data_IF_319539960485
#
_entry.id   IF_319539960485
#
_cell.length_a   1.000
_cell.length_b   1.000
_cell.length_c   1.000
_cell.angle_alpha   90.00
_cell.angle_beta   90.00
_cell.angle_gamma   90.00
#
_symmetry.space_group_name_H-M   'P 1'
#
loop_
_entity.id
_entity.type
_entity.pdbx_description
1 polymer ?
#
# COMPACT_ATOMS: atom_id res chain seq x y z
N UNK A 1 -15.68 -8.13 -6.19
CA UNK A 1 -16.47 -9.42 -6.39
C UNK A 1 -15.38 -9.99 -5.90
N UNK A 2 -14.52 -10.49 -5.43
CA UNK A 2 -13.73 -11.73 -5.16
C UNK A 2 -14.26 -11.47 -3.40
N UNK A 3 -13.67 -10.39 -3.02
CA UNK A 3 -13.73 -9.71 -1.20
C UNK A 3 -15.30 -10.54 -0.98
N UNK A 4 -15.99 -9.86 -1.63
CA UNK A 4 -17.30 -9.99 -1.47
C UNK A 4 -17.79 -11.28 -1.07
N UNK A 5 -17.58 -12.20 -2.09
CA UNK A 5 -17.64 -13.71 -2.10
C UNK A 5 -16.70 -14.37 -0.57
N UNK A 6 -15.46 -13.81 -0.68
CA UNK A 6 -14.67 -14.48 0.90
C UNK A 6 -15.54 -13.87 2.23
N UNK A 7 -16.07 -12.96 2.24
CA UNK A 7 -16.71 -12.25 3.61
C UNK A 7 -17.98 -13.24 3.26
N UNK A 8 -18.97 -13.17 2.05
CA UNK A 8 -20.11 -14.43 2.68
C UNK A 8 -19.43 -15.67 3.23
N UNK A 9 -18.64 -15.77 2.42
CA UNK A 9 -18.16 -17.26 3.34
C UNK A 9 -17.87 -17.72 4.41
N UNK A 10 -17.20 -16.23 5.21
CA UNK A 10 -16.91 -16.31 6.20
C UNK A 10 -17.85 -15.98 7.19
N UNK A 11 -19.06 -15.57 6.79
CA UNK A 11 -20.34 -15.49 7.50
C UNK A 11 -21.35 -16.56 7.49
N UNK A 12 -21.36 -17.19 6.69
CA UNK A 12 -21.71 -18.90 6.34
C UNK A 12 -21.16 -19.45 7.42
N UNK A 13 -19.88 -19.46 7.45
CA UNK A 13 -19.29 -20.64 8.40
C UNK A 13 -19.27 -20.02 10.21
N UNK A 14 -20.01 -18.89 10.21
CA UNK A 14 -20.15 -18.50 11.78
C UNK A 14 -19.14 -17.64 12.10
N UNK A 15 -17.63 -17.45 11.25
CA UNK A 15 -16.27 -17.10 11.72
C UNK A 15 -16.28 -15.81 11.50
N UNK A 16 -16.81 -15.11 11.07
CA UNK A 16 -16.82 -13.45 10.85
C UNK A 16 -16.58 -12.56 12.25
N UNK A 17 -17.33 -12.81 13.46
CA UNK A 17 -16.64 -11.98 14.90
C UNK A 17 -15.39 -12.20 15.25
N UNK A 18 -14.50 -13.68 14.91
CA UNK A 18 -13.30 -13.89 15.49
C UNK A 18 -12.35 -14.03 14.25
N UNK A 19 -12.51 -13.35 13.51
CA UNK A 19 -11.46 -13.15 12.12
C UNK A 19 -10.95 -11.84 12.12
N UNK A 20 -10.23 -11.70 12.43
CA UNK A 20 -9.48 -10.00 11.83
C UNK A 20 -9.04 -9.89 10.19
N UNK A 21 -9.77 -9.15 9.69
CA UNK A 21 -9.66 -9.11 8.11
C UNK A 21 -9.02 -7.50 7.77
N UNK A 22 -7.88 -8.03 6.99
CA UNK A 22 -6.76 -6.50 6.80
C UNK A 22 -6.76 -6.46 5.43
N UNK A 23 -7.37 -5.60 4.96
CA UNK A 23 -7.26 -5.41 3.67
C UNK A 23 -6.56 -3.74 3.25
N UNK A 24 -5.58 -3.64 2.58
CA UNK A 24 -4.80 -3.00 1.98
C UNK A 24 -4.15 -2.41 0.52
N UNK A 25 -3.68 -1.99 0.00
CA UNK A 25 -2.72 -1.71 -0.97
C UNK A 25 -1.29 -1.85 -0.71
N UNK A 26 -0.55 -2.50 -1.27
CA UNK A 26 0.71 -2.50 -1.33
C UNK A 26 1.78 -1.47 -1.57
N UNK A 27 1.18 -0.21 -2.80
CA UNK A 27 1.57 0.65 -3.09
C UNK A 27 0.43 1.43 -3.51
N UNK A 28 0.90 2.89 -4.27
CA UNK A 28 -0.33 3.40 -4.57
C UNK A 28 -0.22 3.33 -6.15
N UNK A 29 -1.53 4.04 -7.45
CA UNK A 29 -1.64 3.72 -8.52
C UNK A 29 -0.15 3.16 -9.30
N UNK A 30 -0.43 2.62 -10.11
CA UNK A 30 0.80 1.98 -10.81
C UNK A 30 0.82 2.69 -12.12
N UNK A 31 1.68 3.20 -12.47
CA UNK A 31 2.21 4.35 -13.64
C UNK A 31 2.62 3.15 -14.68
N UNK A 32 2.35 1.95 -14.72
CA UNK A 32 3.36 0.89 -15.46
C UNK A 32 2.27 0.79 -16.80
N UNK A 33 1.26 1.33 -17.05
CA UNK A 33 0.41 1.79 -18.50
C UNK A 33 1.33 2.71 -18.96
N UNK A 34 2.63 3.09 -19.14
CA UNK A 34 3.10 4.11 -19.78
C UNK A 34 2.26 5.66 -19.94
N UNK A 35 2.69 6.50 -21.29
CA UNK A 35 1.27 7.67 -21.43
C UNK A 35 0.59 7.39 -21.88
N UNK A 36 0.01 6.31 -22.69
CA UNK A 36 -1.34 5.55 -22.92
C UNK A 36 -1.60 4.83 -22.45
N UNK A 37 -1.32 4.07 -21.23
CA UNK A 37 -2.05 3.29 -21.15
C UNK A 37 -1.68 1.30 -21.97
N UNK A 38 -1.89 0.48 -21.43
CA UNK A 38 -1.01 -1.01 -21.96
C UNK A 38 -3.01 -2.25 -22.01
N UNK A 39 -2.98 -2.52 -22.48
CA UNK A 39 -3.95 -3.76 -22.63
C UNK A 39 -3.05 -4.97 -22.06
N UNK A 40 -1.40 -5.15 -22.48
CA UNK A 40 -1.15 -6.01 -21.74
C UNK A 40 0.37 -5.07 -20.98
N UNK A 41 0.14 -6.20 -20.01
CA UNK A 41 1.07 -5.23 -18.55
C UNK A 41 2.79 -5.34 -19.80
N UNK A 42 3.28 -6.45 -19.76
CA UNK A 42 4.45 -7.09 -20.59
C UNK A 42 4.87 -6.47 -21.80
N UNK A 43 3.77 -5.72 -22.57
CA UNK A 43 4.06 -4.86 -23.37
C UNK A 43 4.75 -3.58 -22.67
N UNK A 44 4.76 -3.12 -21.91
CA UNK A 44 5.16 -1.46 -21.41
C UNK A 44 6.78 -2.48 -20.84
N UNK A 45 7.17 -3.24 -20.10
CA UNK A 45 7.91 -4.19 -19.23
C UNK A 45 9.12 -4.29 -21.12
N UNK A 46 8.51 -4.63 -21.66
CA UNK A 46 9.76 -4.89 -23.09
C UNK A 46 9.38 -3.47 -23.63
N UNK A 47 9.15 -2.74 -23.32
CA UNK A 47 9.09 -1.39 -24.42
C UNK A 47 8.14 -1.41 -25.60
N UNK A 48 7.40 -2.29 -25.86
CA UNK A 48 6.86 -2.86 -26.66
C UNK A 48 5.49 -1.60 -27.04
N UNK A 49 5.04 -0.64 -28.00
CA UNK A 49 4.01 0.36 -27.85
C UNK A 49 2.43 -0.57 -28.72
N UNK A 50 1.87 -0.44 -27.71
CA UNK A 50 0.45 -1.17 -28.15
C UNK A 50 -0.16 -0.23 -29.16
N UNK A 51 -1.18 -0.58 -30.57
CA UNK A 51 -1.81 0.46 -30.96
C UNK A 51 -3.07 0.74 -30.20
N UNK A 52 -3.08 1.86 -29.78
CA UNK A 52 -4.62 2.48 -28.50
C UNK A 52 -5.65 2.33 -29.54
N UNK A 53 -5.91 3.24 -31.34
CA UNK A 53 -6.97 2.85 -32.15
C UNK A 53 -7.62 1.10 -32.54
N UNK A 54 -6.45 0.49 -32.65
CA UNK A 54 -6.60 -0.98 -32.53
C UNK A 54 -7.35 -1.46 -31.13
N UNK A 55 -6.80 -1.47 -30.28
CA UNK A 55 -7.35 -1.45 -28.48
C UNK A 55 -9.14 -0.79 -28.60
N UNK A 56 -8.86 0.12 -28.43
CA UNK A 56 -10.46 0.75 -28.73
C UNK A 56 -11.33 -0.09 -29.59
N UNK A 57 -11.00 -0.46 -31.17
CA UNK A 57 -11.59 -0.79 -31.83
C UNK A 57 -12.04 -2.24 -31.91
N UNK A 58 -10.84 -3.33 -30.82
CA UNK A 58 -11.43 -4.35 -30.78
C UNK A 58 -10.93 -5.07 -29.81
N UNK A 59 -10.23 -4.79 -28.64
CA UNK A 59 -9.92 -5.51 -27.44
C UNK A 59 -10.63 -4.57 -26.09
N UNK A 60 -11.25 -3.72 -26.23
CA UNK A 60 -12.14 -2.74 -25.10
C UNK A 60 -12.75 -3.98 -23.80
N UNK A 61 -13.73 -4.89 -24.84
CA UNK A 61 -13.98 -6.17 -24.06
C UNK A 61 -13.36 -6.92 -23.03
N UNK A 62 -12.24 -6.96 -23.45
CA UNK A 62 -10.77 -7.67 -22.67
C UNK A 62 -10.58 -7.30 -21.17
N UNK A 63 -11.04 -6.13 -21.16
CA UNK A 63 -10.45 -5.34 -19.81
C UNK A 63 -11.46 -6.16 -19.00
N UNK A 64 -10.75 -6.40 -17.60
CA UNK A 64 -11.28 -7.78 -16.76
C UNK A 64 -11.21 -8.75 -16.75
N UNK A 65 -11.02 -9.18 -18.39
CA UNK A 65 -11.41 -11.12 -18.71
C UNK A 65 -9.66 -11.52 -18.35
N UNK A 66 -9.71 -12.70 -18.53
CA UNK A 66 -8.74 -13.43 -18.67
C UNK A 66 -7.57 -12.64 -19.97
N UNK A 67 -8.04 -12.45 -21.04
CA UNK A 67 -7.51 -12.13 -21.81
C UNK A 67 -6.78 -10.69 -21.99
N UNK A 68 -6.79 -9.84 -20.80
CA UNK A 68 -6.07 -8.83 -20.75
C UNK A 68 -5.45 -8.54 -19.04
N UNK A 69 -4.32 -7.70 -19.02
CA UNK A 69 -3.40 -7.76 -18.21
C UNK A 69 -3.49 -6.10 -18.26
N UNK A 70 -4.39 -5.43 -18.41
CA UNK A 70 -4.11 -4.00 -18.41
C UNK A 70 -4.04 -3.16 -17.22
N UNK A 71 -3.34 -2.03 -17.88
CA UNK A 71 -3.19 -1.00 -16.86
C UNK A 71 -2.74 0.53 -17.39
N UNK A 72 -3.50 0.98 -16.55
CA UNK A 72 -4.53 2.61 -17.39
C UNK A 72 -3.11 3.45 -17.53
N UNK A 73 -3.51 4.58 -18.38
CA UNK A 73 -2.22 5.43 -18.91
C UNK A 73 -1.77 6.60 -17.32
N UNK A 74 -0.82 7.05 -17.30
CA UNK A 74 -0.19 7.78 -16.24
C UNK A 74 -0.68 8.76 -15.55
N UNK A 75 -2.16 9.57 -16.46
CA UNK A 75 -2.64 10.74 -16.05
C UNK A 75 -3.61 10.12 -14.91
N UNK A 76 -4.19 8.68 -15.04
CA UNK A 76 -5.22 8.04 -14.73
C UNK A 76 -4.49 7.74 -13.28
N UNK A 77 -3.18 7.47 -13.16
CA UNK A 77 -2.43 7.22 -11.84
C UNK A 77 -2.25 7.82 -10.63
N UNK A 78 -2.32 9.73 -11.46
CA UNK A 78 -2.33 10.86 -11.06
C UNK A 78 -3.14 10.69 -10.04
N UNK A 79 -4.66 10.69 -11.55
CA UNK A 79 -6.08 10.98 -10.39
C UNK A 79 -6.67 10.03 -9.33
N UNK A 80 -6.47 8.89 -9.79
CA UNK A 80 -6.50 7.72 -8.99
C UNK A 80 -5.69 8.09 -7.43
N UNK A 81 -5.05 8.81 -6.85
CA UNK A 81 -3.86 9.21 -5.92
C UNK A 81 -4.06 10.25 -5.48
N UNK A 82 -5.31 10.97 -5.88
CA UNK A 82 -5.59 12.80 -5.38
C UNK A 82 -6.10 12.74 -4.45
N UNK A 83 -5.78 13.58 -3.85
CA UNK A 83 -4.70 14.93 -3.43
C UNK A 83 -3.58 14.63 -3.25
N UNK A 84 -3.26 13.11 -3.44
CA UNK A 84 -1.63 13.02 -3.30
C UNK A 84 -0.78 13.12 -4.12
N UNK A 85 0.68 13.46 -4.01
CA UNK A 85 1.28 13.77 -5.64
C UNK A 85 1.96 12.39 -5.94
N UNK A 86 1.75 12.10 -6.86
CA UNK A 86 2.54 10.81 -7.72
C UNK A 86 2.22 10.03 -7.50
N UNK A 87 2.58 8.50 -7.81
CA UNK A 87 2.52 6.97 -7.66
C UNK A 87 3.20 6.26 -7.47
N UNK A 88 2.79 5.17 -7.55
CA UNK A 88 3.77 3.73 -7.55
C UNK A 88 5.61 4.14 -8.27
N UNK A 89 6.11 3.36 -7.49
CA UNK A 89 7.78 3.88 -7.34
C UNK A 89 7.91 5.12 -7.06
N UNK A 90 7.06 6.66 -6.44
CA UNK A 90 7.21 7.46 -5.92
C UNK A 90 7.54 7.55 -4.19
N UNK A 91 8.63 7.72 -3.64
CA UNK A 91 8.12 8.49 -2.05
C UNK A 91 7.25 9.54 -1.23
N UNK A 92 6.74 9.58 -2.70
CA UNK A 92 5.46 10.90 -2.02
C UNK A 92 4.35 10.02 -1.79
N UNK A 93 3.19 11.32 -1.46
CA UNK A 93 2.15 10.37 -0.62
C UNK A 93 1.30 9.59 -1.44
N UNK A 94 1.49 10.20 -3.03
CA UNK A 94 0.80 9.09 -4.32
C UNK A 94 1.34 7.88 -4.66
N UNK A 95 2.72 7.75 -3.72
CA UNK A 95 3.11 6.70 -3.98
C UNK A 95 3.20 5.44 -2.73
N UNK A 96 2.91 6.06 -1.54
CA UNK A 96 3.52 5.56 -0.48
C UNK A 96 2.28 5.38 0.91
N UNK A 97 0.90 6.51 0.11
CA UNK A 97 -0.21 6.88 1.30
C UNK A 97 -1.03 5.85 0.64
N UNK A 98 -1.40 4.35 0.95
CA UNK A 98 -2.59 4.06 0.87
C UNK A 98 -3.19 3.66 1.76
N UNK A 99 -4.59 3.19 1.71
CA UNK A 99 -5.30 2.58 2.47
C UNK A 99 -5.45 1.61 3.21
N UNK A 100 -5.14 1.70 4.10
CA UNK A 100 -5.37 0.38 5.65
C UNK A 100 -6.94 -0.04 6.02
N UNK A 101 -7.54 -0.96 6.00
CA UNK A 101 -8.69 -1.31 6.11
C UNK A 101 -8.62 -2.77 7.56
N UNK A 102 -8.99 -2.62 8.38
CA UNK A 102 -9.32 -3.46 9.60
C UNK A 102 -10.01 -4.22 10.02
N UNK A 103 -10.96 -5.13 9.95
CA UNK A 103 -11.87 -5.38 10.44
C UNK A 103 -11.67 -6.90 11.36
N UNK A 104 -12.21 -6.20 12.90
CA UNK A 104 -12.16 -7.64 13.91
C UNK A 104 -13.30 -7.43 14.76
N UNK A 105 -14.41 -7.59 14.39
CA UNK A 105 -15.70 -7.17 15.36
C UNK A 105 -15.65 -7.21 16.87
N UNK A 106 -15.13 -8.89 17.08
CA UNK A 106 -15.00 -8.78 18.29
C UNK A 106 -13.94 -8.01 19.47
N UNK A 107 -13.01 -7.34 18.56
CA UNK A 107 -11.85 -6.88 19.34
C UNK A 107 -11.66 -5.34 19.17
N UNK A 108 -12.44 -4.63 18.03
CA UNK A 108 -12.74 -3.17 17.40
C UNK A 108 -13.56 -2.66 18.34
N UNK A 109 -13.85 -1.52 19.39
CA UNK A 109 -15.07 -1.10 20.21
C UNK A 109 -15.91 -0.10 19.07
N UNK A 110 -15.12 0.34 18.15
CA UNK A 110 -16.43 1.24 17.70
C UNK A 110 -15.42 0.74 15.80
N UNK A 111 -16.46 0.12 15.08
CA UNK A 111 -16.75 0.03 14.08
C UNK A 111 -16.85 0.89 13.02
N UNK A 112 -16.63 1.18 11.52
CA UNK A 112 -16.42 1.93 10.76
C UNK A 112 -15.83 3.65 11.23
N UNK A 113 -15.02 3.77 12.44
CA UNK A 113 -14.16 4.75 12.82
C UNK A 113 -12.71 5.27 11.51
N UNK A 114 -12.75 6.08 11.27
CA UNK A 114 -11.75 6.68 11.06
C UNK A 114 -10.51 6.52 11.59
N UNK A 115 -9.06 6.43 11.74
CA UNK A 115 -7.95 6.87 12.85
C UNK A 115 -7.03 7.08 11.23
N UNK A 116 -6.09 7.96 12.13
CA UNK A 116 -5.39 9.00 11.75
C UNK A 116 -3.52 9.02 11.74
N UNK A 117 -3.63 7.97 13.07
CA UNK A 117 -2.57 7.63 13.40
C UNK A 117 -1.38 7.42 12.53
N UNK A 118 -0.57 7.64 11.80
CA UNK A 118 0.85 6.90 11.01
C UNK A 118 1.13 5.29 11.57
N UNK A 119 0.58 4.52 10.63
CA UNK A 119 0.86 3.26 10.05
C UNK A 119 2.10 2.75 8.95
N UNK A 120 2.38 1.56 9.15
CA UNK A 120 3.44 1.35 8.02
C UNK A 120 3.21 -0.32 7.85
N UNK A 121 3.46 -1.03 6.51
CA UNK A 121 2.92 -2.42 6.50
C UNK A 121 3.66 -3.11 7.32
N UNK A 122 4.60 -2.74 7.85
CA UNK A 122 5.60 -3.83 8.89
C UNK A 122 4.63 -3.72 10.42
N UNK A 123 3.57 -2.80 10.61
CA UNK A 123 3.08 -2.39 11.77
C UNK A 123 1.99 -3.86 11.78
N UNK A 124 1.88 -4.43 10.64
CA UNK A 124 1.04 -5.65 10.42
C UNK A 124 1.15 -6.71 11.10
N UNK A 125 2.51 -7.42 10.72
CA UNK A 125 2.81 -8.80 11.44
C UNK A 125 2.90 -8.23 13.01
N UNK A 126 3.46 -6.95 13.89
CA UNK A 126 3.50 -7.03 15.18
C UNK A 126 2.02 -6.70 15.61
N UNK A 127 0.94 -6.26 14.95
CA UNK A 127 -0.42 -6.40 15.04
C UNK A 127 -0.85 -7.77 15.13
N UNK A 128 -0.84 -8.66 14.15
CA UNK A 128 -0.79 -9.80 14.12
C UNK A 128 -0.36 -10.65 15.62
N UNK A 129 0.82 -10.96 15.99
CA UNK A 129 1.48 -11.41 17.25
C UNK A 129 0.98 -10.90 18.75
N UNK A 130 1.11 -9.33 18.74
CA UNK A 130 0.20 -9.20 19.63
C UNK A 130 -1.54 -9.45 19.90
N UNK A 131 -1.53 -9.66 19.00
CA UNK A 131 -3.26 -10.24 18.69
C UNK A 131 -3.44 -11.31 19.36
N UNK A 132 -2.89 -12.01 18.66
CA UNK A 132 -2.61 -13.58 18.74
C UNK A 132 -1.92 -14.30 20.63
N UNK A 133 -1.33 -12.83 20.93
CA UNK A 133 -0.58 -13.39 22.25
C UNK A 133 0.77 -14.13 21.95
N UNK A 134 1.25 -14.03 20.92
CA UNK A 134 2.61 -14.78 20.23
C UNK A 134 3.48 -14.14 20.29
N UNK A 135 4.66 -14.17 20.93
CA UNK A 135 5.96 -13.84 20.76
C UNK A 135 6.68 -14.14 19.94
N UNK A 136 7.30 -13.13 19.39
CA UNK A 136 8.26 -13.40 18.11
C UNK A 136 9.34 -13.99 18.25
N UNK A 137 9.88 -15.30 17.62
CA UNK A 137 10.57 -16.32 17.93
C UNK A 137 12.28 -15.43 17.84
N UNK A 138 12.93 -15.77 18.45
CA UNK A 138 14.54 -15.43 18.63
C UNK A 138 15.20 -15.81 17.45
N UNK A 139 15.25 -17.29 17.35
CA UNK A 139 15.99 -18.22 16.69
C UNK A 139 14.53 -18.64 15.71
N UNK A 140 14.76 -19.09 14.73
CA UNK A 140 13.91 -20.27 13.44
C UNK A 140 15.07 -20.95 13.20
N UNK A 141 14.14 -22.13 12.59
CA UNK A 141 15.57 -23.14 12.36
C UNK A 141 16.76 -23.08 12.42
N UNK A 142 17.09 -22.30 13.69
CA UNK A 142 18.76 -22.82 13.81
C UNK A 142 19.46 -20.83 13.69
N UNK A 143 18.58 -20.33 12.84
CA UNK A 143 18.71 -18.81 12.48
C UNK A 143 18.49 -17.99 13.35
N UNK A 144 19.25 -16.92 13.82
CA UNK A 144 18.83 -15.55 14.72
C UNK A 144 18.15 -14.59 13.75
N UNK A 145 16.95 -14.30 14.68
CA UNK A 145 15.92 -13.37 14.10
C UNK A 145 16.14 -12.17 14.03
N UNK A 146 16.26 -11.03 13.35
CA UNK A 146 16.36 -9.72 13.07
C UNK A 146 14.59 -9.47 14.15
N UNK A 147 15.25 -8.16 14.78
CA UNK A 147 14.24 -7.84 15.97
C UNK A 147 12.85 -7.04 14.74
N UNK A 148 11.68 -7.76 15.07
CA UNK A 148 10.82 -6.63 14.37
C UNK A 148 10.56 -5.00 14.66
N UNK A 149 10.45 -4.23 12.95
CA UNK A 149 10.82 -2.98 13.56
C UNK A 149 8.84 -2.61 13.30
N UNK A 150 8.23 -3.47 13.39
CA UNK A 150 6.95 -2.52 13.03
C UNK A 150 6.36 -2.15 14.77
N UNK A 151 5.73 -1.11 14.86
CA UNK A 151 4.59 -1.01 15.72
C UNK A 151 2.82 -1.49 15.76
N UNK A 152 2.84 -2.04 16.98
CA UNK A 152 0.95 -3.28 16.78
C UNK A 152 0.71 -1.61 16.56
N UNK A 153 -0.51 -1.93 15.79
CA UNK A 153 -1.77 -0.94 15.76
C UNK A 153 -3.07 -1.51 16.71
N UNK A 154 -2.66 -2.61 17.67
CA UNK A 154 -4.08 -3.14 18.55
C UNK A 154 -4.08 -1.66 19.60
N UNK A 155 -3.42 -0.80 19.91
CA UNK A 155 -3.91 -0.26 20.60
C UNK A 155 -5.11 1.27 20.22
N UNK A 156 -5.47 1.07 18.84
CA UNK A 156 -6.14 1.67 18.03
C UNK A 156 -7.35 1.17 18.25
N UNK A 157 -7.82 -0.27 18.70
CA UNK A 157 -8.93 -0.98 18.54
C UNK A 157 -9.97 -0.65 19.64
N UNK A 158 -9.53 -0.12 20.74
CA UNK A 158 -10.17 0.01 22.03
C UNK A 158 -11.23 1.35 21.96
N UNK A 159 -10.93 2.26 20.32
CA UNK A 159 -11.63 3.65 20.38
C UNK A 159 -11.04 4.48 19.99
N UNK A 160 -11.01 5.80 20.14
CA UNK A 160 -10.49 7.10 19.90
C UNK A 160 -9.12 7.55 20.49
N UNK A 161 -7.39 7.20 20.12
CA UNK A 161 -6.68 7.39 20.40
C UNK A 161 -5.95 8.81 20.07
N UNK A 162 -4.94 8.96 20.94
CA UNK A 162 -4.54 10.35 20.64
C UNK A 162 -2.86 9.92 20.29
N UNK A 163 -2.11 10.97 18.85
CA UNK A 163 -0.60 10.73 19.06
C UNK A 163 -0.81 9.00 17.79
N UNK A 164 0.59 9.02 17.93
CA UNK A 164 1.46 7.79 17.27
C UNK A 164 2.52 7.41 18.30
N UNK A 165 2.48 5.82 18.08
CA UNK A 165 3.15 5.19 18.90
C UNK A 165 4.48 4.85 17.97
N UNK A 166 4.64 5.10 16.47
CA UNK A 166 5.60 5.06 15.65
C UNK A 166 6.32 6.33 15.36
N UNK A 167 7.91 6.22 15.77
CA UNK A 167 9.40 6.94 15.64
C UNK A 167 9.03 7.45 14.50
N UNK A 168 10.27 8.18 13.42
CA UNK A 168 10.25 8.51 12.15
C UNK A 168 10.56 7.37 11.30
N UNK A 169 9.78 7.13 10.12
CA UNK A 169 9.67 6.14 9.06
C UNK A 169 10.61 6.70 8.03
N UNK A 170 11.45 6.61 7.60
CA UNK A 170 12.12 6.13 6.35
C UNK A 170 11.93 5.62 4.80
N UNK A 171 11.69 6.61 4.05
CA UNK A 171 11.24 5.71 2.70
C UNK A 171 12.36 5.48 1.44
N UNK A 172 12.86 4.86 1.11
CA UNK A 172 13.64 4.81 -0.34
C UNK A 172 12.92 4.44 -1.37
N UNK A 173 13.02 4.32 -2.57
CA UNK A 173 12.61 3.85 -3.95
C UNK A 173 12.96 4.45 -5.46
N UNK A 174 14.09 3.75 -5.53
CA UNK A 174 14.64 3.94 -6.72
C UNK A 174 15.63 5.61 -6.26
N UNK A 175 16.58 5.46 -5.43
CA UNK A 175 17.17 6.66 -5.43
C UNK A 175 16.10 8.11 -4.55
N UNK A 176 14.76 8.01 -4.89
CA UNK A 176 14.16 8.78 -4.30
C UNK A 176 13.91 8.80 -2.64
N UNK A 177 13.88 9.64 -1.93
CA UNK A 177 13.73 9.00 -0.70
C UNK A 177 12.68 10.22 0.39
N UNK A 178 12.03 9.70 1.44
CA UNK A 178 11.48 10.53 2.11
C UNK A 178 11.74 10.11 3.44
N UNK A 179 11.45 11.20 4.79
CA UNK A 179 11.37 10.02 6.06
C UNK A 179 10.14 11.38 6.73
N UNK A 180 9.09 10.73 7.34
CA UNK A 180 8.30 10.68 7.84
C UNK A 180 8.59 10.75 9.72
N UNK A 181 8.18 12.42 10.17
CA UNK A 181 8.00 12.14 11.77
C UNK A 181 7.20 13.36 12.50
N UNK A 182 6.53 12.94 12.84
CA UNK A 182 5.59 13.87 14.15
C UNK A 182 4.88 14.44 13.18
N UNK A 183 3.80 13.92 12.12
CA UNK A 183 3.00 14.55 11.87
C UNK A 183 3.48 15.53 9.57
N UNK A 184 5.10 15.20 10.30
CA UNK A 184 5.89 16.12 9.06
C UNK A 184 5.90 15.01 7.93
N UNK A 185 6.47 15.23 6.76
CA UNK A 185 7.30 14.34 6.06
C UNK A 185 8.10 15.31 4.59
N UNK A 186 9.80 14.89 5.12
CA UNK A 186 10.45 15.27 4.18
C UNK A 186 10.67 14.39 3.08
N UNK A 187 10.52 15.54 1.69
CA UNK A 187 10.53 14.13 0.39
C UNK A 187 11.76 14.61 -0.66
N UNK A 188 12.57 14.06 -0.96
CA UNK A 188 13.32 14.37 -2.32
C UNK A 188 12.99 13.67 -3.51
N UNK A 189 12.95 14.35 -4.93
CA UNK A 189 13.07 13.30 -6.18
C UNK A 189 14.67 13.02 -6.42
N UNK A 190 15.05 11.88 -7.03
CA UNK A 190 16.44 11.80 -7.27
C UNK A 190 16.35 11.59 -8.33
N UNK A 191 17.15 12.86 -9.36
CA UNK A 191 17.87 12.42 -10.98
C UNK A 191 18.81 11.55 -11.07
N UNK A 192 18.92 10.14 -11.60
CA UNK A 192 20.29 9.49 -11.69
C UNK A 192 21.24 9.99 -11.86
N UNK A 193 21.22 11.02 -12.65
CA UNK A 193 22.27 11.94 -13.49
C UNK A 193 22.76 12.92 -12.27
N UNK A 194 22.01 12.95 -10.86
CA UNK A 194 22.81 13.96 -10.25
C UNK A 194 23.53 13.32 -8.88
N UNK A 195 24.45 13.55 -8.35
CA UNK A 195 24.68 13.25 -7.00
C UNK A 195 23.80 13.65 -5.93
N UNK A 196 23.70 12.65 -4.92
CA UNK A 196 22.38 12.53 -4.09
C UNK A 196 22.71 14.05 -2.91
N UNK A 197 23.66 14.77 -2.63
CA UNK A 197 23.74 15.84 -2.07
C UNK A 197 23.18 17.02 -2.51
N UNK A 198 22.84 17.07 -4.61
CA UNK A 198 22.53 17.89 -4.50
C UNK A 198 21.04 17.62 -4.42
N UNK A 199 20.39 16.93 -4.12
CA UNK A 199 19.29 16.62 -4.37
C UNK A 199 17.92 17.72 -3.07
N UNK A 200 16.93 18.20 -4.27
CA UNK A 200 16.12 19.55 -3.49
C UNK A 200 15.15 18.62 -1.98
N UNK A 201 15.36 19.12 -1.30
CA UNK A 201 14.02 18.64 -0.60
C UNK A 201 12.90 19.59 -0.10
N UNK A 202 11.67 18.73 -0.30
CA UNK A 202 10.36 19.46 -0.04
C UNK A 202 9.43 18.85 1.54
N UNK A 203 9.47 19.97 2.48
CA UNK A 203 9.04 19.78 3.82
C UNK A 203 7.23 19.96 3.82
N UNK A 204 6.46 18.90 4.18
CA UNK A 204 4.97 18.79 3.67
C UNK A 204 4.53 18.34 5.17
#
# INVERSE_FOLDING_TARGET
>A
AQIGRLLAFLEERGMTDNTMIVLLSDNGASREGGPQGVMDEWSFFNSEWENVDEIVANRLDYIGTKKAHSNYPWGWSQVGNTPSRWYKSQTYGGGIRDSLIIKWPKEIADPGAVRTQFCHISDIAATVYESLGIEQPKTLNGHEQMAMHGESLRYTFGGPVQGNKRGPQYFEMMGHRAIWSEGYKAVTFHDQNVPYENDTWGLY
#
